data_IF_485288762167
#
_entry.id   IF_485288762167
#
_cell.length_a   1.000
_cell.length_b   1.000
_cell.length_c   1.000
_cell.angle_alpha   90.00
_cell.angle_beta   90.00
_cell.angle_gamma   90.00
#
_symmetry.space_group_name_H-M   'P 1'
#
loop_
_entity.id
_entity.type
_entity.pdbx_description
1 polymer ?
#
# COMPACT_ATOMS: atom_id res chain seq x y z
N UNK A 1 -12.00 -10.95 -5.55
CA UNK A 1 -12.65 -9.49 -4.89
C UNK A 1 -12.31 -8.28 -5.22
N UNK A 2 -11.02 -8.01 -5.65
CA UNK A 2 -10.54 -6.59 -5.89
C UNK A 2 -11.01 -6.31 -7.54
N UNK A 3 -11.26 -7.26 -8.56
CA UNK A 3 -11.91 -7.18 -9.10
C UNK A 3 -13.39 -7.02 -9.48
N UNK A 4 -13.74 -6.88 -8.62
CA UNK A 4 -15.51 -6.72 -8.52
C UNK A 4 -15.33 -5.45 -7.99
N UNK A 5 -14.33 -5.23 -7.39
CA UNK A 5 -14.83 -3.71 -6.92
C UNK A 5 -14.30 -2.40 -7.87
N UNK A 6 -13.13 -3.07 -8.74
CA UNK A 6 -13.35 -2.23 -9.94
C UNK A 6 -14.29 -1.93 -10.60
N UNK A 7 -14.93 -3.65 -10.61
CA UNK A 7 -16.11 -3.50 -12.03
C UNK A 7 -16.99 -2.39 -11.29
N UNK A 8 -17.51 -2.27 -10.30
CA UNK A 8 -18.31 -1.70 -9.45
C UNK A 8 -18.01 -0.01 -9.61
N UNK A 9 -16.78 0.19 -9.17
CA UNK A 9 -16.73 1.45 -9.71
C UNK A 9 -16.65 2.18 -11.42
N UNK A 10 -16.27 1.28 -11.98
CA UNK A 10 -15.92 1.17 -13.47
C UNK A 10 -17.70 1.29 -13.97
N UNK A 11 -18.93 0.96 -13.54
CA UNK A 11 -20.25 1.08 -13.73
C UNK A 11 -20.16 1.82 -12.94
N UNK A 12 -19.73 2.72 -12.02
CA UNK A 12 -20.35 4.08 -11.12
C UNK A 12 -19.74 5.40 -12.12
N UNK A 13 -18.56 4.83 -13.07
CA UNK A 13 -18.06 5.79 -13.98
C UNK A 13 -18.64 5.96 -15.27
N UNK A 14 -19.55 5.13 -15.42
CA UNK A 14 -20.27 4.59 -16.68
C UNK A 14 -21.56 5.53 -16.41
N UNK A 15 -22.23 5.45 -15.18
CA UNK A 15 -23.31 5.71 -14.86
C UNK A 15 -23.40 6.68 -13.52
N UNK A 16 -22.32 7.93 -14.24
CA UNK A 16 -22.15 8.97 -13.28
C UNK A 16 -23.42 10.29 -12.99
N UNK A 17 -24.59 10.40 -14.19
CA UNK A 17 -25.01 11.23 -13.68
C UNK A 17 -26.38 10.30 -12.65
N UNK A 18 -26.49 9.30 -12.53
CA UNK A 18 -27.50 8.67 -11.69
C UNK A 18 -26.99 8.83 -10.07
N UNK A 19 -25.95 8.35 -10.25
CA UNK A 19 -25.02 8.26 -9.19
C UNK A 19 -24.74 9.51 -8.28
N UNK A 20 -23.97 10.06 -9.34
CA UNK A 20 -23.35 11.76 -8.73
C UNK A 20 -24.71 12.58 -8.05
N UNK A 21 -25.69 12.40 -9.03
CA UNK A 21 -27.47 13.29 -8.54
C UNK A 21 -27.97 12.60 -6.94
N UNK A 22 -27.80 11.43 -6.67
CA UNK A 22 -27.80 10.67 -5.48
C UNK A 22 -27.04 11.35 -4.25
N UNK A 23 -25.76 11.59 -4.41
CA UNK A 23 -25.22 12.18 -3.68
C UNK A 23 -25.22 13.52 -3.48
N UNK A 24 -25.35 14.39 -4.60
CA UNK A 24 -25.33 15.87 -4.60
C UNK A 24 -27.09 16.34 -4.03
N UNK A 25 -27.94 15.38 -4.41
CA UNK A 25 -28.93 15.41 -3.47
C UNK A 25 -28.76 15.59 -1.84
N UNK A 26 -28.21 14.21 -0.91
CA UNK A 26 -27.59 14.01 -0.17
C UNK A 26 -27.10 15.45 0.47
N UNK A 27 -26.12 15.61 -0.29
CA UNK A 27 -25.23 16.89 -0.16
C UNK A 27 -26.51 18.02 0.26
N UNK A 28 -27.07 18.55 -1.02
CA UNK A 28 -28.05 19.51 -0.83
C UNK A 28 -28.64 19.68 0.67
N UNK A 29 -29.17 18.73 1.13
CA UNK A 29 -30.08 18.33 2.52
C UNK A 29 -28.93 18.60 3.92
N UNK A 30 -27.76 18.59 3.79
CA UNK A 30 -26.87 18.46 4.63
C UNK A 30 -26.84 19.67 4.49
N UNK A 31 -26.44 20.58 3.39
CA UNK A 31 -26.08 22.16 3.08
C UNK A 31 -27.37 22.87 3.52
N UNK A 32 -28.24 22.49 3.24
CA UNK A 32 -29.85 22.83 3.86
C UNK A 32 -30.06 23.01 5.31
N UNK A 33 -29.71 22.04 6.34
CA UNK A 33 -30.04 21.97 7.23
C UNK A 33 -28.74 23.04 8.02
N UNK A 34 -27.36 23.11 7.42
CA UNK A 34 -26.14 24.09 7.82
C UNK A 34 -26.48 25.65 7.34
N UNK A 35 -27.53 26.34 6.24
CA UNK A 35 -27.34 27.14 6.11
C UNK A 35 -26.31 27.41 5.46
N UNK A 36 -25.56 26.87 4.28
CA UNK A 36 -25.04 27.24 3.28
C UNK A 36 -25.50 26.78 2.11
N UNK A 37 -24.89 28.16 1.42
CA UNK A 37 -25.95 27.75 0.12
C UNK A 37 -24.36 27.62 -0.62
N UNK A 38 -24.42 26.32 -1.92
CA UNK A 38 -24.37 25.62 -3.06
C UNK A 38 -23.93 26.76 -3.92
N UNK A 39 -22.40 27.57 -4.27
CA UNK A 39 -22.32 28.03 -4.89
C UNK A 39 -21.09 27.97 -6.29
N UNK A 40 -20.95 28.17 -7.51
CA UNK A 40 -19.85 27.81 -8.00
C UNK A 40 -18.58 28.58 -7.88
N UNK A 41 -17.45 28.71 -7.33
CA UNK A 41 -16.39 28.45 -7.34
C UNK A 41 -15.69 29.99 -8.30
N UNK A 42 -14.90 30.83 -8.17
CA UNK A 42 -14.93 32.13 -8.34
C UNK A 42 -13.82 31.45 -9.80
N UNK A 43 -14.80 31.58 -11.17
CA UNK A 43 -13.42 31.60 -12.29
C UNK A 43 -12.68 32.51 -12.56
N UNK A 44 -10.88 32.51 -12.08
CA UNK A 44 -9.95 33.17 -12.61
C UNK A 44 -9.62 33.34 -13.82
N UNK A 45 -9.42 34.31 -14.52
CA UNK A 45 -8.98 33.99 -16.11
C UNK A 45 -7.60 33.44 -16.18
N UNK A 46 -6.64 33.39 -14.71
CA UNK A 46 -5.11 33.14 -15.08
C UNK A 46 -5.04 32.10 -13.83
N UNK A 47 -5.17 30.85 -14.28
CA UNK A 47 -5.31 29.77 -13.09
C UNK A 47 -4.40 28.73 -13.28
N UNK A 48 -2.94 28.61 -12.17
CA UNK A 48 -1.76 27.81 -12.61
C UNK A 48 -2.14 26.36 -11.75
N UNK A 49 -2.96 26.49 -11.17
CA UNK A 49 -3.01 24.71 -10.47
C UNK A 49 -4.15 24.28 -10.58
N UNK A 50 -5.48 25.28 -11.12
CA UNK A 50 -6.87 24.42 -11.48
C UNK A 50 -7.55 24.43 -12.41
N UNK A 51 -8.00 23.26 -13.39
CA UNK A 51 -8.82 23.58 -14.95
C UNK A 51 -10.14 24.43 -14.59
N UNK A 52 -10.13 25.40 -15.41
CA UNK A 52 -11.48 26.30 -15.63
C UNK A 52 -12.43 25.84 -16.48
N UNK A 53 -12.90 24.63 -16.01
CA UNK A 53 -14.38 23.95 -16.54
C UNK A 53 -15.40 24.85 -16.73
N UNK A 54 -15.82 25.07 -17.85
CA UNK A 54 -17.09 25.65 -17.52
C UNK A 54 -18.07 24.68 -17.75
N UNK A 55 -19.21 25.00 -16.58
CA UNK A 55 -20.21 24.61 -16.53
C UNK A 55 -21.55 25.61 -16.30
N UNK A 56 -22.38 25.26 -16.58
CA UNK A 56 -23.86 26.03 -16.27
C UNK A 56 -24.46 25.78 -15.01
N UNK A 57 -24.63 24.70 -14.49
CA UNK A 57 -25.00 24.36 -12.78
C UNK A 57 -23.92 24.39 -12.32
N UNK A 58 -23.76 24.77 -10.76
CA UNK A 58 -23.14 24.03 -9.87
C UNK A 58 -23.20 22.50 -9.58
N UNK A 59 -23.97 21.65 -10.06
CA UNK A 59 -23.94 20.48 -9.50
C UNK A 59 -23.03 19.65 -11.36
N UNK A 60 -23.06 20.31 -12.32
CA UNK A 60 -22.34 19.80 -13.27
C UNK A 60 -20.72 20.20 -13.28
N UNK A 61 -20.50 21.41 -12.47
CA UNK A 61 -19.35 21.98 -12.30
C UNK A 61 -18.61 20.66 -10.88
N UNK A 62 -18.97 20.54 -10.21
CA UNK A 62 -18.80 19.78 -9.08
C UNK A 62 -18.45 18.24 -9.18
N UNK A 63 -19.42 17.40 -10.80
CA UNK A 63 -19.08 16.68 -11.03
C UNK A 63 -18.28 16.42 -11.74
N UNK A 64 -17.88 17.13 -12.57
CA UNK A 64 -16.49 17.74 -13.63
C UNK A 64 -15.49 17.68 -12.79
N UNK A 65 -15.39 18.62 -11.86
CA UNK A 65 -13.49 19.04 -11.26
C UNK A 65 -13.66 17.97 -9.92
N UNK A 66 -14.45 17.20 -9.00
CA UNK A 66 -14.46 16.40 -8.37
C UNK A 66 -14.55 14.88 -8.10
N UNK A 67 -15.67 14.80 -8.80
CA UNK A 67 -16.54 13.52 -9.04
C UNK A 67 -15.76 12.48 -9.65
N UNK A 68 -15.23 12.99 -11.46
CA UNK A 68 -14.38 12.14 -12.40
C UNK A 68 -13.50 12.30 -11.42
N UNK A 69 -12.87 12.84 -11.43
CA UNK A 69 -11.43 13.70 -11.08
C UNK A 69 -11.26 12.47 -9.70
N UNK A 70 -11.72 12.28 -8.46
CA UNK A 70 -11.93 11.26 -7.64
C UNK A 70 -12.01 9.65 -8.16
N UNK A 71 -12.97 9.83 -8.55
CA UNK A 71 -13.15 8.33 -9.38
C UNK A 71 -11.77 7.73 -10.23
N UNK A 72 -11.84 8.56 -11.20
CA UNK A 72 -10.74 8.46 -12.02
C UNK A 72 -8.93 7.87 -11.47
N UNK A 73 -8.98 9.08 -10.31
CA UNK A 73 -7.89 8.81 -9.42
C UNK A 73 -7.82 7.35 -8.47
N UNK A 74 -8.91 7.42 -7.58
CA UNK A 74 -9.08 5.88 -7.09
C UNK A 74 -9.37 4.97 -7.90
N UNK A 75 -9.41 4.56 -9.26
CA UNK A 75 -9.58 3.70 -10.52
C UNK A 75 -8.15 3.12 -10.55
N UNK A 76 -6.90 4.23 -10.68
CA UNK A 76 -5.87 4.22 -11.04
C UNK A 76 -4.99 3.72 -9.37
N UNK A 77 -5.01 4.24 -8.45
CA UNK A 77 -4.85 3.90 -7.45
C UNK A 77 -5.31 2.82 -7.04
N UNK A 78 -6.27 1.75 -7.51
CA UNK A 78 -6.78 0.38 -7.20
C UNK A 78 -6.11 -0.36 -8.28
N UNK A 79 -6.06 0.09 -9.81
CA UNK A 79 -5.16 -0.59 -10.11
C UNK A 79 -3.68 -0.54 -10.38
N UNK A 80 -3.04 0.53 -10.04
CA UNK A 80 -1.85 0.78 -9.37
C UNK A 80 -1.80 -0.41 -8.08
N UNK A 81 -2.27 -0.16 -6.89
CA UNK A 81 -1.98 -1.26 -5.85
C UNK A 81 -2.36 -2.93 -6.15
N UNK A 82 -2.64 -3.05 -7.34
CA UNK A 82 -3.34 -4.56 -7.11
C UNK A 82 -2.69 -4.77 -8.41
N UNK A 83 -1.47 -4.38 -9.02
CA UNK A 83 -1.44 -4.54 -10.39
C UNK A 83 -0.74 -5.96 -10.21
N UNK A 84 -0.62 -6.90 -11.43
CA UNK A 84 -0.59 -8.03 -11.77
C UNK A 84 0.87 -8.69 -10.90
N UNK A 85 1.89 -7.54 -10.49
CA UNK A 85 3.09 -8.14 -10.09
C UNK A 85 2.68 -8.75 -8.52
N UNK A 86 1.72 -7.66 -8.12
CA UNK A 86 1.57 -7.95 -6.60
C UNK A 86 0.51 -9.11 -6.58
N UNK A 87 -0.47 -9.31 -7.24
CA UNK A 87 -1.32 -10.67 -7.71
C UNK A 87 -0.19 -11.75 -7.49
N UNK A 88 0.97 -11.61 -8.10
CA UNK A 88 1.59 -12.69 -8.27
C UNK A 88 2.12 -12.98 -7.21
N UNK A 89 2.85 -11.93 -6.45
CA UNK A 89 3.27 -11.94 -4.71
C UNK A 89 2.45 -12.54 -4.06
N UNK A 90 1.41 -12.04 -3.92
CA UNK A 90 -0.32 -12.74 -3.14
C UNK A 90 -0.31 -13.95 -3.23
N UNK A 91 0.09 -14.51 -4.27
CA UNK A 91 -0.37 -15.97 -4.44
C UNK A 91 0.36 -16.94 -3.36
N UNK A 92 1.29 -16.13 -2.51
CA UNK A 92 2.07 -17.05 -1.61
C UNK A 92 0.95 -17.33 -0.24
N UNK A 93 -0.08 -16.94 -0.69
CA UNK A 93 -1.13 -16.90 0.58
C UNK A 93 -1.95 -18.44 0.03
N UNK A 94 -1.69 -19.13 -0.57
CA UNK A 94 -2.03 -20.21 -0.83
C UNK A 94 -1.14 -21.41 -0.11
N UNK A 95 0.21 -21.02 0.66
CA UNK A 95 0.92 -21.79 1.89
C UNK A 95 0.09 -21.53 3.47
N UNK A 96 -1.03 -20.66 3.46
CA UNK A 96 -1.41 -20.64 4.72
C UNK A 96 -2.80 -21.63 4.68
N UNK A 97 -2.32 -23.10 5.55
CA UNK A 97 -3.23 -23.96 6.08
C UNK A 97 -4.34 -24.20 5.58
N UNK A 98 -5.25 -22.97 6.16
CA UNK A 98 -6.77 -22.54 5.49
C UNK A 98 -7.06 -22.81 3.93
N UNK A 99 -5.83 -22.47 2.79
CA UNK A 99 -6.00 -22.11 1.59
C UNK A 99 -5.37 -22.75 1.10
N UNK A 100 -4.20 -23.62 1.73
CA UNK A 100 -3.12 -24.86 1.30
C UNK A 100 -4.52 -26.22 0.85
N UNK A 101 -5.12 -26.30 1.82
CA UNK A 101 -5.69 -28.40 1.45
C UNK A 101 -6.88 -27.56 -0.40
N UNK A 102 -7.38 -26.25 -0.16
CA UNK A 102 -7.62 -26.23 -1.77
C UNK A 102 -7.32 -25.81 -2.73
N UNK A 103 -5.75 -25.33 -2.65
CA UNK A 103 -4.34 -24.83 -3.76
C UNK A 103 -3.97 -26.18 -4.28
N UNK A 104 -3.57 -25.64 -5.36
CA UNK A 104 -2.62 -26.92 -6.44
C UNK A 104 -1.69 -26.24 -6.30
N UNK A 105 -0.37 -26.60 -6.83
CA UNK A 105 1.23 -26.33 -7.06
C UNK A 105 1.37 -25.46 -7.75
N UNK A 106 0.55 -25.82 -9.12
CA UNK A 106 0.41 -24.95 -10.42
C UNK A 106 -0.15 -23.29 -9.74
N UNK A 107 -0.51 -23.10 -8.72
CA UNK A 107 -0.71 -21.40 -8.32
C UNK A 107 0.63 -21.41 -7.68
N UNK A 108 1.46 -21.74 -7.44
CA UNK A 108 2.72 -21.17 -6.83
C UNK A 108 3.48 -20.95 -8.02
N UNK A 109 3.42 -21.38 -8.76
CA UNK A 109 4.82 -21.15 -10.01
C UNK A 109 5.34 -20.40 -10.35
N UNK A 110 4.16 -19.01 -10.61
CA UNK A 110 4.42 -18.15 -10.72
C UNK A 110 5.01 -16.99 -9.46
N UNK A 111 4.44 -17.46 -8.22
CA UNK A 111 5.38 -16.92 -6.79
C UNK A 111 6.76 -17.34 -6.88
N UNK A 112 6.85 -18.66 -7.42
CA UNK A 112 8.54 -18.92 -7.34
C UNK A 112 8.89 -18.35 -8.40
N UNK A 113 8.64 -17.96 -9.59
CA UNK A 113 9.33 -17.31 -10.31
C UNK A 113 9.50 -15.95 -9.80
N UNK A 114 8.44 -15.27 -9.46
CA UNK A 114 8.75 -13.59 -8.09
C UNK A 114 9.57 -14.00 -7.38
N UNK A 115 10.06 -15.27 -6.31
CA UNK A 115 10.85 -15.20 -5.51
C UNK A 115 12.10 -16.06 -5.40
N UNK A 116 12.32 -16.22 -6.65
CA UNK A 116 13.17 -17.14 -7.14
C UNK A 116 15.43 -16.32 -6.93
N UNK A 117 15.37 -15.40 -6.12
CA UNK A 117 16.54 -14.63 -5.71
C UNK A 117 16.15 -14.84 -4.56
N UNK A 118 15.18 -15.07 -3.59
CA UNK A 118 15.03 -15.20 -2.03
C UNK A 118 15.67 -16.69 -1.58
N UNK A 119 14.97 -17.50 -2.65
CA UNK A 119 14.67 -19.25 -2.34
C UNK A 119 15.95 -19.78 -2.56
N UNK A 120 16.53 -19.57 -3.85
CA UNK A 120 17.92 -19.90 -3.48
C UNK A 120 18.04 -21.68 -4.24
N UNK A 121 16.35 -22.09 -4.66
CA UNK A 121 16.10 -23.72 -4.63
C UNK A 121 15.26 -23.86 -6.11
N UNK A 122 15.37 -24.84 -6.45
CA UNK A 122 14.92 -25.60 -7.78
C UNK A 122 13.72 -26.32 -7.20
N UNK A 123 12.33 -25.64 -8.36
CA UNK A 123 11.09 -25.84 -8.54
C UNK A 123 10.53 -27.11 -7.51
N UNK A 124 11.21 -27.91 -7.99
CA UNK A 124 11.13 -29.86 -7.50
C UNK A 124 11.31 -29.68 -5.96
N UNK A 125 12.27 -29.10 -5.18
CA UNK A 125 12.66 -29.32 -4.09
C UNK A 125 11.13 -28.37 -3.32
N UNK A 126 10.74 -26.59 -3.11
CA UNK A 126 9.72 -26.41 -3.12
C UNK A 126 8.28 -27.33 -3.15
N UNK A 127 8.28 -28.29 -4.51
CA UNK A 127 7.32 -28.47 -5.49
C UNK A 127 6.81 -29.54 -3.87
N UNK A 128 8.08 -30.79 -3.57
CA UNK A 128 8.40 -31.62 -2.29
C UNK A 128 8.24 -31.49 -0.97
N UNK A 129 8.42 -30.15 -0.43
CA UNK A 129 7.80 -29.46 0.77
C UNK A 129 6.42 -28.90 0.86
N UNK A 130 6.01 -28.44 -0.67
CA UNK A 130 4.41 -28.47 -0.35
C UNK A 130 3.50 -29.20 -0.49
N UNK A 131 3.67 -30.27 -1.06
CA UNK A 131 2.67 -31.28 -0.87
C UNK A 131 2.89 -32.15 0.33
N UNK A 132 4.18 -32.30 1.06
CA UNK A 132 4.63 -32.63 2.30
C UNK A 132 3.79 -31.53 3.12
N UNK A 133 3.45 -30.17 3.24
CA UNK A 133 3.21 -29.00 3.71
C UNK A 133 1.34 -29.60 3.57
N UNK A 134 0.83 -29.73 2.42
CA UNK A 134 -0.37 -30.26 1.94
C UNK A 134 -0.89 -31.46 2.88
N UNK A 135 0.04 -32.36 3.07
CA UNK A 135 -0.60 -33.38 3.50
C UNK A 135 -0.17 -33.43 4.93
N UNK A 136 0.79 -32.97 5.61
CA UNK A 136 0.39 -32.43 7.09
C UNK A 136 -0.73 -31.84 7.46
N UNK A 137 -1.33 -31.13 6.81
CA UNK A 137 -2.17 -30.46 7.09
C UNK A 137 -4.07 -30.97 6.57
N UNK A 138 -3.99 -31.52 5.54
CA UNK A 138 -5.19 -32.60 5.08
C UNK A 138 -5.40 -33.56 6.30
N UNK A 139 -4.57 -33.85 6.90
CA UNK A 139 -4.78 -34.76 8.34
C UNK A 139 -5.39 -34.35 9.35
N UNK A 140 -5.48 -33.10 9.39
CA UNK A 140 -6.01 -32.47 10.61
C UNK A 140 -7.56 -31.35 10.06
N UNK A 141 -8.53 -32.16 10.79
CA UNK A 141 -10.30 -31.42 10.18
C UNK A 141 -9.81 -30.07 10.83
N UNK A 142 -10.57 -29.34 10.05
CA UNK A 142 -10.78 -28.04 9.57
C UNK A 142 -10.71 -26.57 10.49
N UNK A 143 -11.17 -27.41 11.88
CA UNK A 143 -11.28 -26.39 13.08
C UNK A 143 -9.79 -25.99 13.56
N UNK A 144 -8.92 -26.83 13.77
CA UNK A 144 -7.38 -26.39 13.75
C UNK A 144 -6.42 -25.80 13.09
N UNK A 145 -6.88 -25.39 11.71
CA UNK A 145 -6.31 -24.50 10.76
C UNK A 145 -5.99 -23.60 10.83
N UNK A 146 -4.47 -23.07 10.78
CA UNK A 146 -4.24 -21.69 11.16
C UNK A 146 -4.52 -20.88 9.57
N UNK A 147 -5.20 -19.44 9.84
CA UNK A 147 -6.15 -18.84 9.42
C UNK A 147 -4.81 -17.81 9.14
N UNK A 148 -4.08 -17.14 9.63
CA UNK A 148 -3.11 -16.23 9.58
C UNK A 148 -1.39 -16.68 9.22
N UNK A 149 -0.60 -16.24 8.22
CA UNK A 149 0.46 -16.50 8.14
C UNK A 149 1.38 -16.57 9.49
N UNK A 150 1.50 -15.65 10.09
CA UNK A 150 1.93 -15.46 12.09
C UNK A 150 1.57 -17.10 12.21
N UNK A 151 0.63 -17.19 12.76
CA UNK A 151 -0.10 -19.03 13.07
C UNK A 151 0.31 -19.70 12.27
N UNK A 152 0.80 -19.45 11.08
CA UNK A 152 1.40 -20.84 10.22
C UNK A 152 2.33 -20.90 10.51
N UNK A 153 3.29 -19.99 10.32
CA UNK A 153 4.74 -19.89 10.74
C UNK A 153 5.03 -20.74 12.28
N UNK A 154 4.33 -20.36 12.85
CA UNK A 154 4.20 -20.37 14.51
C UNK A 154 4.59 -22.24 14.46
N UNK A 155 3.50 -22.79 13.58
CA UNK A 155 3.55 -24.75 13.11
C UNK A 155 4.49 -25.25 12.51
N UNK A 156 5.16 -24.11 11.57
CA UNK A 156 5.96 -24.35 10.89
C UNK A 156 7.78 -24.67 11.19
N UNK A 157 7.94 -25.82 11.48
CA UNK A 157 9.52 -26.44 11.98
C UNK A 157 10.17 -25.94 10.82
N UNK A 158 11.09 -24.76 10.97
CA UNK A 158 12.15 -24.13 9.91
C UNK A 158 12.93 -25.27 9.63
N UNK A 159 13.07 -26.48 9.97
CA UNK A 159 14.03 -27.88 9.99
C UNK A 159 13.37 -28.61 8.47
N UNK A 160 12.04 -28.91 8.73
CA UNK A 160 11.29 -29.67 8.01
C UNK A 160 11.30 -29.68 6.61
N UNK A 161 10.61 -27.88 6.89
CA UNK A 161 9.91 -27.25 5.84
C UNK A 161 10.74 -25.56 5.60
N UNK A 162 12.24 -25.24 5.31
CA UNK A 162 13.28 -24.21 5.25
C UNK A 162 12.12 -23.32 4.17
N UNK A 163 11.98 -23.66 3.33
CA UNK A 163 11.70 -22.96 1.86
C UNK A 163 9.99 -22.60 2.04
N UNK A 164 9.41 -23.39 2.31
CA UNK A 164 8.15 -22.66 3.24
C UNK A 164 7.83 -21.84 4.00
N UNK A 165 8.76 -21.74 4.94
CA UNK A 165 9.17 -20.63 6.23
C UNK A 165 9.48 -19.65 5.60
N UNK A 166 10.42 -19.59 4.82
CA UNK A 166 10.63 -18.34 4.08
C UNK A 166 10.23 -17.40 3.68
N UNK A 167 9.41 -18.43 2.39
CA UNK A 167 8.04 -17.58 1.78
C UNK A 167 6.75 -16.98 3.10
N UNK A 168 6.31 -17.76 3.99
CA UNK A 168 5.51 -17.43 5.14
C UNK A 168 5.98 -16.13 5.83
N UNK A 169 7.31 -16.39 6.22
CA UNK A 169 8.16 -15.08 6.85
C UNK A 169 8.23 -14.19 5.64
N UNK A 170 8.20 -13.90 4.54
CA UNK A 170 8.25 -12.86 3.20
C UNK A 170 6.55 -12.64 3.39
N UNK A 171 5.75 -13.64 3.18
CA UNK A 171 4.19 -13.35 3.42
C UNK A 171 3.95 -12.14 4.58
N UNK A 172 4.14 -12.66 6.00
CA UNK A 172 4.26 -12.17 7.01
C UNK A 172 4.61 -10.85 7.39
N UNK A 173 5.36 -10.51 6.39
CA UNK A 173 5.91 -9.32 6.38
C UNK A 173 5.53 -7.92 4.98
N UNK A 174 4.33 -8.55 4.35
CA UNK A 174 3.80 -7.95 3.53
C UNK A 174 3.08 -6.99 4.01
N UNK A 175 3.34 -5.65 3.93
CA UNK A 175 2.50 -4.73 4.32
C UNK A 175 1.08 -4.59 3.37
N UNK A 176 -0.03 -5.11 4.04
CA UNK A 176 -1.36 -5.60 3.77
C UNK A 176 -2.29 -4.38 3.49
N UNK A 177 -1.73 -3.91 4.83
CA UNK A 177 -2.16 -2.30 4.67
C UNK A 177 -1.35 -1.39 5.04
N UNK A 178 -1.87 -0.03 4.35
CA UNK A 178 -1.36 1.16 4.44
C UNK A 178 -0.91 1.54 6.13
N UNK A 179 -1.80 0.90 7.06
CA UNK A 179 -1.92 1.76 8.27
C UNK A 179 -0.73 1.69 9.21
N UNK A 180 0.18 0.60 9.26
CA UNK A 180 1.68 0.67 9.83
C UNK A 180 2.70 2.09 10.10
N UNK A 181 2.89 2.51 8.70
CA UNK A 181 3.49 3.47 8.89
C UNK A 181 2.83 5.06 9.53
N UNK A 182 1.69 4.81 10.16
CA UNK A 182 1.61 6.25 10.97
C UNK A 182 2.49 6.91 11.57
N UNK A 183 3.13 5.77 11.90
CA UNK A 183 4.17 6.43 13.20
C UNK A 183 5.00 7.01 12.32
N UNK A 184 5.56 7.15 10.77
CA UNK A 184 6.49 7.21 10.05
C UNK A 184 5.84 8.20 9.49
N UNK A 185 5.01 8.48 8.89
CA UNK A 185 3.92 9.42 8.35
C UNK A 185 3.88 10.34 9.45
N UNK A 186 3.64 10.06 10.58
CA UNK A 186 3.17 11.09 11.95
C UNK A 186 4.47 11.94 12.15
N UNK A 187 6.12 11.40 12.27
CA UNK A 187 7.18 11.64 12.39
C UNK A 187 7.43 12.84 11.26
N UNK A 188 7.59 12.50 10.04
CA UNK A 188 7.77 13.09 8.83
C UNK A 188 6.76 14.47 8.61
N UNK A 189 5.39 14.23 9.06
CA UNK A 189 4.57 15.05 9.29
C UNK A 189 5.02 15.93 10.18
N UNK A 190 5.64 16.21 11.52
CA UNK A 190 5.90 17.08 12.68
C UNK A 190 7.63 18.19 11.52
N UNK A 191 8.41 16.89 11.12
CA UNK A 191 9.58 17.46 10.27
C UNK A 191 9.08 18.58 9.42
N UNK A 192 8.51 18.31 8.40
CA UNK A 192 7.73 18.82 7.41
C UNK A 192 6.94 20.31 7.90
N UNK A 193 6.51 20.50 9.12
CA UNK A 193 5.53 21.46 9.83
C UNK A 193 6.72 22.30 10.42
N UNK A 194 7.57 21.51 11.20
CA UNK A 194 8.65 22.46 11.87
C UNK A 194 9.42 23.53 11.29
N UNK A 195 10.09 22.18 10.11
CA UNK A 195 10.96 22.92 9.22
C UNK A 195 10.40 23.68 7.95
N UNK A 196 9.82 24.17 7.77
CA UNK A 196 8.42 24.96 7.21
C UNK A 196 8.81 25.37 5.31
N UNK A 197 10.01 25.59 4.79
CA UNK A 197 10.42 26.43 3.94
C UNK A 197 11.54 26.45 3.07
N UNK A 198 12.85 25.25 3.76
CA UNK A 198 13.83 25.08 3.17
C UNK A 198 14.48 24.53 2.92
N UNK A 199 14.40 23.00 2.73
CA UNK A 199 15.06 21.38 3.06
C UNK A 199 14.77 21.24 1.50
N UNK A 200 15.60 20.39 1.00
CA UNK A 200 16.05 19.36 0.18
C UNK A 200 15.45 17.66 0.28
N UNK A 201 15.16 17.19 -1.00
CA UNK A 201 14.76 15.49 -0.51
C UNK A 201 16.14 14.97 0.45
N UNK A 202 17.28 15.00 0.22
CA UNK A 202 18.25 14.45 0.54
C UNK A 202 18.12 14.90 2.58
N UNK A 203 18.15 15.76 2.73
CA UNK A 203 17.88 16.13 4.30
C UNK A 203 16.62 15.70 4.89
N UNK A 204 15.76 15.65 4.14
CA UNK A 204 14.52 15.53 4.82
C UNK A 204 14.68 13.79 4.97
N UNK A 205 14.84 12.80 3.87
CA UNK A 205 15.54 11.41 4.08
C UNK A 205 16.55 11.36 5.59
N UNK A 206 17.51 11.78 5.46
CA UNK A 206 18.20 11.65 6.80
C UNK A 206 17.68 12.07 8.46
N UNK A 207 17.48 13.22 8.63
CA UNK A 207 16.48 14.00 9.32
C UNK A 207 15.34 12.73 9.77
N UNK A 208 14.24 12.06 8.74
CA UNK A 208 13.46 11.22 8.86
C UNK A 208 14.06 9.69 8.98
N UNK A 209 15.32 9.23 8.55
CA UNK A 209 15.95 8.23 8.90
C UNK A 209 16.44 8.21 10.79
N UNK A 210 16.93 9.24 11.41
CA UNK A 210 17.47 9.80 12.43
C UNK A 210 16.05 9.32 13.18
N UNK A 211 15.19 10.16 12.96
CA UNK A 211 13.64 10.64 13.98
C UNK A 211 13.25 9.07 14.30
N UNK A 212 13.33 8.06 13.12
CA UNK A 212 12.71 6.73 12.90
C UNK A 212 13.83 5.41 13.14
N UNK A 213 14.90 5.59 13.26
CA UNK A 213 15.98 4.89 14.21
C UNK A 213 16.74 5.42 14.90
N UNK A 214 15.89 5.83 16.40
CA UNK A 214 16.63 6.66 17.34
C UNK A 214 17.79 5.81 18.73
N UNK A 215 17.64 4.60 18.14
CA UNK A 215 18.20 3.56 18.98
C UNK A 215 19.40 3.31 17.89
N UNK A 216 19.72 3.36 16.86
CA UNK A 216 20.84 3.33 16.49
C UNK A 216 21.51 4.71 17.25
N UNK A 217 23.21 4.46 17.87
CA UNK A 217 23.69 5.44 18.18
C UNK A 217 24.18 6.19 17.52
N UNK A 218 24.27 7.78 17.54
CA UNK A 218 25.28 8.02 16.36
C UNK A 218 26.38 8.81 17.69
N UNK A 219 27.80 8.43 16.94
CA UNK A 219 28.75 8.82 17.40
C UNK A 219 29.28 10.19 17.04
N UNK A 220 29.61 11.24 18.45
CA UNK A 220 29.60 12.68 17.81
C UNK A 220 30.86 12.76 17.41
N UNK A 221 31.89 12.15 18.07
CA UNK A 221 33.41 11.88 17.65
C UNK A 221 33.36 11.74 16.08
N UNK A 222 32.94 10.55 15.66
CA UNK A 222 32.98 10.16 14.40
C UNK A 222 32.33 11.15 13.41
N UNK A 223 31.21 12.06 13.54
CA UNK A 223 30.75 12.81 13.06
C UNK A 223 31.87 14.02 12.93
N UNK A 224 32.87 14.45 13.93
CA UNK A 224 33.57 15.69 14.30
C UNK A 224 34.71 15.74 13.06
N UNK A 225 35.23 14.21 12.96
CA UNK A 225 36.14 13.91 12.67
C UNK A 225 36.00 13.70 10.63
N UNK A 226 34.73 13.35 10.50
CA UNK A 226 34.08 13.54 9.63
C UNK A 226 34.03 15.01 8.86
N UNK A 227 33.50 15.87 9.72
CA UNK A 227 33.80 17.02 8.78
C UNK A 227 35.29 17.80 9.21
N UNK A 228 35.80 17.01 9.73
CA UNK A 228 37.58 17.92 9.88
C UNK A 228 37.88 17.26 8.70
N UNK A 229 38.08 16.68 7.46
CA UNK A 229 38.62 15.78 6.25
C UNK A 229 38.27 16.67 5.75
N UNK A 230 37.26 17.60 5.25
CA UNK A 230 36.80 18.40 3.91
C UNK A 230 36.49 19.78 4.51
N UNK A 231 37.56 20.83 3.95
CA UNK A 231 37.80 22.08 3.95
C UNK A 231 36.09 22.59 3.83
N UNK A 232 35.63 22.67 3.24
CA UNK A 232 34.12 23.31 2.75
C UNK A 232 33.04 22.52 3.54
N UNK A 233 32.00 23.37 3.69
CA UNK A 233 30.99 22.97 4.35
C UNK A 233 30.20 21.97 3.57
N UNK A 234 30.23 20.69 4.07
CA UNK A 234 29.75 19.34 3.48
C UNK A 234 27.92 20.01 3.73
N UNK A 235 27.15 19.30 2.85
CA UNK A 235 25.94 18.86 2.67
C UNK A 235 26.32 17.68 3.86
N UNK A 236 26.05 17.63 4.99
CA UNK A 236 26.18 16.28 5.29
C UNK A 236 24.49 15.53 5.12
N UNK A 237 24.64 14.71 4.59
CA UNK A 237 23.52 13.82 4.17
C UNK A 237 23.43 13.02 5.06
N UNK A 238 22.41 13.07 6.13
CA UNK A 238 21.63 12.45 6.95
C UNK A 238 21.30 11.23 7.11
#
# INVERSE_FOLDING_TARGET
MVDNILSILELKRQNVETEFKIIYDEVTEICALLDVEIKMPRISGRQMHRENHQAETPEAYFRVTMYFQYLDHLIQELRSLFADSRQKAMKVQCLVPKYTVSSTFADLIETLDFYQTDLDCSASVLRGEFECWKAKWGRKAGNELPETAIEALSFCPRIEYPKIATLLQIFATFPVTTSTPERTFSSLKLLKTYLRSTMGHERLNGLASMTLQRDVPVSVDEVVDLIAQDPRRLDIVL
#
